data_IF_312284425862
#
_entry.id   IF_312284425862
#
_cell.length_a   1.000
_cell.length_b   1.000
_cell.length_c   1.000
_cell.angle_alpha   90.00
_cell.angle_beta   90.00
_cell.angle_gamma   90.00
#
_symmetry.space_group_name_H-M   'P 1'
#
loop_
_entity.id
_entity.type
_entity.pdbx_description
1 polymer ?
#
# COMPACT_ATOMS: atom_id res chain seq x y z
N UNK A 1 1.47 9.67 21.46
CA UNK A 1 1.49 8.37 20.49
C UNK A 1 2.19 8.40 19.51
N UNK A 2 3.09 7.95 18.96
CA UNK A 2 3.77 8.24 17.48
C UNK A 2 3.39 7.70 16.32
N UNK A 3 3.30 8.02 15.36
CA UNK A 3 2.93 7.62 13.95
C UNK A 3 3.15 6.26 14.14
N UNK A 4 4.56 5.89 14.35
CA UNK A 4 5.29 4.35 14.46
C UNK A 4 4.74 3.59 15.18
N UNK A 5 4.36 4.28 16.49
CA UNK A 5 3.46 3.10 17.34
C UNK A 5 2.16 2.79 16.88
N UNK A 6 1.79 3.93 16.87
CA UNK A 6 0.56 3.22 15.71
C UNK A 6 -0.14 2.53 14.87
N UNK A 7 1.09 2.77 13.78
CA UNK A 7 1.30 1.82 13.07
C UNK A 7 1.81 0.08 13.30
N UNK A 8 2.59 0.00 14.31
CA UNK A 8 3.06 -0.91 14.86
C UNK A 8 1.84 -1.80 16.11
N UNK A 9 0.78 -0.77 16.21
CA UNK A 9 -0.21 -1.28 17.56
C UNK A 9 -1.08 -1.84 16.50
N UNK A 10 -1.40 -1.14 15.04
CA UNK A 10 -2.42 -1.64 13.78
C UNK A 10 -2.22 -2.77 13.08
N UNK A 11 -1.13 -3.12 12.95
CA UNK A 11 0.07 -4.31 12.44
C UNK A 11 -0.41 -5.39 13.69
N UNK A 12 -0.15 -5.32 14.90
CA UNK A 12 -0.10 -6.40 15.74
C UNK A 12 -2.25 -6.67 15.24
N UNK A 13 -2.65 -5.99 15.38
CA UNK A 13 -4.00 -5.51 15.38
C UNK A 13 -4.47 -6.47 13.92
N UNK A 14 -4.04 -6.25 13.16
CA UNK A 14 -4.40 -7.18 11.77
C UNK A 14 -3.83 -8.39 11.75
N UNK A 15 -2.68 -8.45 12.63
CA UNK A 15 -1.74 -9.97 12.86
C UNK A 15 -3.03 -11.02 13.57
N UNK A 16 -3.60 -10.39 14.29
CA UNK A 16 -4.10 -11.10 15.23
C UNK A 16 -5.50 -11.56 14.84
N UNK A 17 -6.10 -10.30 14.11
CA UNK A 17 -7.80 -10.37 13.15
C UNK A 17 -7.37 -11.30 12.19
N UNK A 18 -6.17 -12.00 11.28
CA UNK A 18 -6.19 -13.09 10.37
C UNK A 18 -5.85 -14.03 10.91
N UNK A 19 -4.74 -14.20 12.30
CA UNK A 19 -5.02 -15.18 12.54
C UNK A 19 -6.27 -15.86 13.36
N UNK A 20 -6.63 -15.44 14.12
CA UNK A 20 -8.00 -15.52 15.49
C UNK A 20 -8.83 -14.52 15.26
N UNK A 21 -9.24 -13.52 14.58
CA UNK A 21 -10.16 -12.90 14.67
C UNK A 21 -11.03 -12.47 13.86
N UNK A 22 -11.70 -11.54 13.08
CA UNK A 22 -13.22 -10.46 12.26
C UNK A 22 -12.19 -11.47 10.93
N UNK A 23 -11.09 -11.47 10.59
CA UNK A 23 -10.51 -11.56 9.46
C UNK A 23 -9.89 -12.84 9.53
N UNK A 24 -10.51 -14.22 10.15
CA UNK A 24 -9.43 -15.67 10.13
C UNK A 24 -10.16 -16.30 8.38
N UNK A 25 -11.18 -16.15 8.66
CA UNK A 25 -11.84 -16.48 7.24
C UNK A 25 -11.93 -15.62 6.05
N UNK A 26 -11.38 -14.72 6.21
CA UNK A 26 -11.30 -13.57 5.04
C UNK A 26 -9.92 -14.11 4.27
N UNK A 27 -10.65 -14.37 3.10
CA UNK A 27 -9.20 -14.90 1.86
C UNK A 27 -8.45 -13.29 1.03
N UNK A 28 -7.52 -13.42 1.56
CA UNK A 28 -6.65 -12.70 1.09
C UNK A 28 -6.18 -12.64 -0.77
N UNK A 29 -6.72 -11.86 -1.53
CA UNK A 29 -7.20 -12.15 -2.83
C UNK A 29 -5.50 -11.51 -3.65
N UNK A 30 -4.63 -10.67 -2.91
CA UNK A 30 -3.30 -11.04 -3.59
C UNK A 30 -2.57 -11.90 -3.12
N UNK A 31 -1.52 -12.81 -4.05
CA UNK A 31 -0.73 -13.69 -3.85
C UNK A 31 0.72 -13.22 -5.06
N UNK A 32 1.67 -13.39 -4.50
CA UNK A 32 2.74 -13.20 -4.99
C UNK A 32 3.54 -14.20 -5.86
N UNK A 33 4.33 -14.36 -6.60
CA UNK A 33 4.74 -15.25 -7.74
C UNK A 33 5.59 -16.38 -6.76
N UNK A 34 5.55 -16.24 -5.91
CA UNK A 34 6.20 -17.39 -4.49
C UNK A 34 4.45 -17.99 -3.94
N UNK A 35 3.96 -17.75 -3.87
CA UNK A 35 2.87 -18.38 -3.24
C UNK A 35 2.55 -17.58 -1.92
N UNK A 36 3.20 -16.07 -1.55
CA UNK A 36 3.04 -16.13 -0.44
C UNK A 36 1.55 -15.01 -0.32
N UNK A 37 1.17 -14.03 0.61
CA UNK A 37 0.46 -13.27 0.64
C UNK A 37 0.56 -12.18 1.71
N UNK A 38 1.68 -11.26 0.90
CA UNK A 38 2.00 -9.86 1.42
C UNK A 38 1.00 -8.90 2.13
N UNK A 39 0.94 -9.19 3.56
CA UNK A 39 0.15 -8.06 4.13
C UNK A 39 0.95 -6.70 4.52
N UNK A 40 0.33 -5.63 4.27
CA UNK A 40 0.70 -4.34 3.98
C UNK A 40 -0.01 -3.70 4.81
N UNK A 41 0.30 -3.09 6.14
CA UNK A 41 -0.99 -2.49 6.92
C UNK A 41 -0.69 -0.49 6.64
N UNK A 42 -1.63 0.09 6.61
CA UNK A 42 -1.46 2.20 6.58
C UNK A 42 -2.53 2.51 7.61
N UNK A 43 -2.12 3.67 7.96
CA UNK A 43 -2.97 4.24 8.49
C UNK A 43 -3.53 6.05 7.17
N UNK A 44 -4.67 5.84 7.50
CA UNK A 44 -5.02 7.12 6.15
C UNK A 44 -4.79 8.53 6.65
N UNK A 45 -4.21 8.92 7.64
CA UNK A 45 -3.17 10.03 7.09
C UNK A 45 -2.10 10.62 7.05
N UNK A 46 -1.42 9.20 6.73
CA UNK A 46 0.41 8.87 6.18
C UNK A 46 0.30 9.39 5.12
N UNK A 47 1.49 9.52 4.41
CA UNK A 47 1.71 9.96 3.06
C UNK A 47 1.55 8.80 2.14
N UNK A 48 1.02 8.95 1.14
CA UNK A 48 1.11 7.67 -0.07
C UNK A 48 2.41 7.41 -0.58
N UNK A 49 2.99 8.12 -0.82
CA UNK A 49 5.15 7.73 -0.97
C UNK A 49 5.35 6.64 -0.06
N UNK A 50 4.25 6.48 1.15
CA UNK A 50 5.57 6.00 1.94
C UNK A 50 4.72 4.75 2.48
N UNK A 51 3.11 4.60 2.05
CA UNK A 51 2.59 3.28 1.23
C UNK A 51 3.46 2.29 0.41
N UNK A 52 3.47 3.18 -0.31
CA UNK A 52 4.13 2.92 -1.91
C UNK A 52 5.21 2.51 -1.47
N UNK A 53 6.33 3.17 -0.76
CA UNK A 53 7.51 2.58 -0.45
C UNK A 53 7.47 0.88 0.03
N UNK A 54 6.52 0.66 1.23
CA UNK A 54 6.52 -0.47 1.90
C UNK A 54 5.69 -1.68 1.03
N UNK A 55 4.80 -1.08 -0.17
CA UNK A 55 4.45 -2.07 -0.95
C UNK A 55 5.82 -2.49 -1.76
N UNK A 56 6.45 -1.80 -2.73
CA UNK A 56 7.63 -2.25 -2.86
C UNK A 56 8.64 -2.93 -2.28
N UNK A 57 8.60 -2.77 -0.97
CA UNK A 57 9.66 -3.56 -0.40
C UNK A 57 9.21 -5.14 0.05
N UNK A 58 7.16 -4.86 -0.23
CA UNK A 58 7.27 -6.37 -0.41
C UNK A 58 6.69 -6.89 -1.48
N UNK A 59 7.91 -6.92 -2.35
CA UNK A 59 8.17 -7.06 -4.07
C UNK A 59 6.61 -7.01 -4.88
N UNK A 60 6.07 -5.37 -4.81
CA UNK A 60 4.72 -4.88 -5.16
C UNK A 60 3.45 -5.87 -5.34
N UNK A 61 3.40 -7.02 -4.26
CA UNK A 61 2.23 -7.03 -4.16
C UNK A 61 2.04 -7.12 -2.64
N UNK A 62 0.57 -6.98 -2.79
CA UNK A 62 -0.10 -6.47 -0.94
C UNK A 62 -1.54 -6.59 -0.91
N UNK A 63 -1.88 -7.21 -0.05
CA UNK A 63 -2.97 -7.50 0.62
C UNK A 63 -3.32 -5.69 1.99
N UNK A 64 -3.89 -4.66 1.11
CA UNK A 64 -3.11 -3.66 2.24
C UNK A 64 -4.13 -3.53 2.83
N UNK A 65 -4.37 -2.91 4.56
CA UNK A 65 -5.15 -3.06 5.13
C UNK A 65 -5.26 -1.66 5.53
N UNK A 66 -6.22 -0.48 5.96
CA UNK A 66 -6.04 1.23 6.12
C UNK A 66 -6.52 0.85 6.66
N UNK A 67 -6.24 1.62 8.37
CA UNK A 67 -6.87 2.23 9.47
C UNK A 67 -7.39 3.60 9.25
N UNK A 68 -9.17 3.44 8.86
CA UNK A 68 -9.52 5.20 8.45
C UNK A 68 -10.35 5.49 9.85
N UNK A 69 -10.69 6.84 9.88
CA UNK A 69 -11.50 7.06 11.30
C UNK A 69 -12.97 6.60 11.18
N UNK A 70 -13.30 5.50 10.33
CA UNK A 70 -14.68 4.49 10.48
C UNK A 70 -14.51 3.06 10.66
N UNK A 71 -13.00 2.60 10.32
CA UNK A 71 -12.82 1.28 10.56
C UNK A 71 -11.59 1.08 9.55
N UNK A 72 -11.35 -0.46 9.23
CA UNK A 72 -10.38 -0.59 8.07
C UNK A 72 -11.32 -0.47 7.02
N UNK A 73 -10.18 -0.40 6.11
CA UNK A 73 -10.21 -0.03 4.27
C UNK A 73 -9.58 -1.15 3.76
N UNK A 74 -10.37 -2.29 3.00
CA UNK A 74 -8.81 -2.97 2.28
C UNK A 74 -8.65 -2.48 0.59
N UNK A 75 -6.94 -2.54 0.35
CA UNK A 75 -7.21 -2.68 -1.40
C UNK A 75 -6.27 -3.84 -1.81
N UNK A 76 -6.19 -4.17 -2.82
CA UNK A 76 -5.21 -5.39 -3.60
C UNK A 76 -4.38 -4.38 -4.32
N UNK A 77 -3.09 -4.64 -4.18
CA UNK A 77 -2.39 -4.12 -4.86
C UNK A 77 -1.46 -5.29 -5.41
N UNK A 78 -0.89 -5.60 -6.54
CA UNK A 78 -0.65 -6.53 -7.58
C UNK A 78 -0.02 -5.61 -9.41
N UNK A 79 0.52 -6.52 -9.62
CA UNK A 79 1.37 -6.60 -11.11
C UNK A 79 0.42 -5.99 -12.25
N UNK A 80 0.26 -5.19 -12.98
CA UNK A 80 -0.08 -5.09 -13.94
C UNK A 80 -0.81 -6.30 -14.91
N UNK A 81 0.52 -7.06 -14.87
CA UNK A 81 0.31 -8.41 -15.50
C UNK A 81 -0.52 -9.51 -14.95
N UNK A 82 -0.93 -9.23 -13.84
CA UNK A 82 -1.50 -10.38 -12.92
C UNK A 82 -3.00 -9.37 -12.92
N UNK A 83 -3.71 -8.39 -13.20
CA UNK A 83 -4.70 -7.72 -12.75
C UNK A 83 -5.69 -8.23 -14.18
N UNK A 84 -6.93 -8.61 -13.83
CA UNK A 84 -7.82 -9.23 -14.79
C UNK A 84 -8.63 -8.28 -15.77
N UNK A 85 -8.43 -6.79 -15.25
CA UNK A 85 -8.86 -5.92 -16.15
C UNK A 85 -8.80 -4.48 -15.91
N UNK A 86 -6.97 -4.73 -16.75
CA UNK A 86 -5.98 -3.45 -17.15
C UNK A 86 -6.70 -2.20 -18.06
N UNK A 87 -7.61 -2.61 -18.65
CA UNK A 87 -8.46 -1.71 -19.72
C UNK A 87 -9.62 -1.27 -19.10
N UNK A 88 -10.01 -1.15 -18.21
CA UNK A 88 -10.86 -0.32 -17.32
C UNK A 88 -10.40 0.59 -16.12
N UNK A 89 -9.00 0.16 -15.92
CA UNK A 89 -8.27 1.34 -14.98
C UNK A 89 -7.86 2.20 -15.87
N UNK A 90 -7.68 3.18 -14.37
CA UNK A 90 -7.37 4.60 -15.05
C UNK A 90 -5.96 4.74 -14.98
N UNK A 91 -5.26 5.00 -16.31
CA UNK A 91 -3.92 4.74 -16.12
C UNK A 91 -3.26 6.28 -15.61
N UNK A 92 -2.47 5.83 -14.42
CA UNK A 92 -1.92 7.55 -13.90
C UNK A 92 -0.25 6.98 -14.08
N UNK A 93 0.22 6.80 -15.13
CA UNK A 93 1.53 6.68 -14.72
C UNK A 93 2.38 7.59 -15.40
N UNK A 94 2.18 8.63 -16.61
CA UNK A 94 1.87 10.10 -16.78
C UNK A 94 2.37 10.75 -15.60
N UNK A 95 3.45 11.56 -14.94
CA UNK A 95 4.23 12.62 -13.79
C UNK A 95 2.79 13.68 -13.83
N UNK A 96 2.33 14.32 -14.76
CA UNK A 96 1.11 15.09 -14.96
C UNK A 96 -0.28 14.41 -14.05
N UNK A 97 -0.61 13.27 -13.84
CA UNK A 97 -1.87 12.72 -13.48
C UNK A 97 -1.79 11.99 -12.22
N UNK A 98 -0.40 11.50 -11.78
CA UNK A 98 -0.28 11.20 -10.47
C UNK A 98 -0.48 11.71 -9.40
N UNK A 99 -0.78 11.39 -8.37
CA UNK A 99 -1.59 11.76 -7.02
C UNK A 99 -0.07 12.73 -6.90
N UNK A 100 -0.18 14.18 -5.53
CA UNK A 100 0.67 14.31 -5.30
C UNK A 100 1.46 13.45 -4.29
N UNK A 101 3.16 13.87 -3.96
CA UNK A 101 3.69 13.63 -2.78
C UNK A 101 3.62 14.05 -1.52
N UNK A 102 2.24 14.56 -1.48
CA UNK A 102 1.77 15.40 -0.28
C UNK A 102 -0.02 14.70 -0.10
N UNK A 103 -0.33 13.69 -1.39
CA UNK A 103 -1.27 12.98 -0.91
C UNK A 103 -1.36 11.91 0.00
N UNK A 104 -2.36 11.86 1.01
CA UNK A 104 -2.39 11.64 2.23
C UNK A 104 -3.04 9.97 1.49
N UNK A 105 -3.02 8.15 2.34
CA UNK A 105 -3.42 7.64 1.66
C UNK A 105 -4.64 7.56 2.24
N UNK A 106 -5.62 7.93 2.79
CA UNK A 106 -6.88 8.39 2.89
C UNK A 106 -7.78 9.07 1.79
N UNK A 107 -7.02 10.17 1.23
CA UNK A 107 -7.69 10.81 -0.10
C UNK A 107 -7.35 10.10 -1.06
N UNK A 108 -6.29 9.52 -1.15
CA UNK A 108 -5.94 8.69 -2.25
C UNK A 108 -7.48 7.30 -2.51
N UNK A 109 -7.68 6.80 -1.21
CA UNK A 109 -8.89 5.59 -1.27
C UNK A 109 -10.12 6.39 -1.44
N UNK A 110 -10.51 7.70 -1.08
CA UNK A 110 -11.54 8.48 -1.34
C UNK A 110 -11.96 8.53 -3.12
N UNK A 111 -10.68 9.11 -3.40
CA UNK A 111 -10.39 8.92 -4.95
C UNK A 111 -10.81 7.70 -5.80
N UNK A 112 -9.66 6.51 -5.03
CA UNK A 112 -9.81 5.19 -5.52
C UNK A 112 -11.25 4.72 -5.65
N UNK A 113 -12.67 4.98 -4.42
CA UNK A 113 -14.11 4.69 -4.50
C UNK A 113 -14.65 5.02 -5.63
N UNK A 114 -13.83 6.08 -6.25
CA UNK A 114 -14.62 6.51 -7.49
C UNK A 114 -14.26 5.49 -8.97
N UNK A 115 -12.76 4.89 -8.97
CA UNK A 115 -12.60 4.56 -10.22
C UNK A 115 -12.69 2.83 -10.49
N UNK A 116 -13.88 2.29 -10.36
CA UNK A 116 -14.64 0.76 -10.74
C UNK A 116 -13.64 0.17 -11.02
N UNK A 117 -12.82 0.30 -11.85
CA UNK A 117 -12.22 -0.27 -12.76
C UNK A 117 -10.21 -0.46 -12.02
N UNK A 118 -10.09 0.19 -10.98
CA UNK A 118 -9.07 0.63 -9.84
C UNK A 118 -8.44 1.54 -11.17
N UNK A 119 -6.68 1.68 -10.43
CA UNK A 119 -5.50 2.30 -11.03
C UNK A 119 -4.75 1.91 -11.54
N UNK A 120 -3.98 2.15 -12.54
CA UNK A 120 -2.34 1.88 -12.42
C UNK A 120 -1.52 3.16 -11.96
N UNK A 121 -0.66 2.93 -10.93
CA UNK A 121 0.53 4.38 -11.10
C UNK A 121 1.80 3.28 -10.54
N UNK A 122 2.64 3.91 -11.06
CA UNK A 122 4.57 3.63 -10.73
C UNK A 122 4.47 3.17 -9.65
N UNK A 123 5.57 2.24 -9.06
CA UNK A 123 5.98 2.17 -8.17
C UNK A 123 6.23 3.40 -7.26
N UNK A 124 6.91 4.55 -7.62
CA UNK A 124 7.29 5.51 -6.93
C UNK A 124 6.58 6.80 -8.10
N UNK A 125 5.98 7.34 -7.47
CA UNK A 125 5.52 8.58 -7.46
C UNK A 125 6.56 9.70 -8.32
N UNK A 126 6.34 10.22 -9.40
CA UNK A 126 7.81 11.29 -10.02
C UNK A 126 8.11 12.36 -9.17
N UNK A 127 6.67 12.92 -8.15
CA UNK A 127 6.87 13.81 -7.55
C UNK A 127 7.34 13.94 -5.81
N UNK A 128 7.46 12.50 -5.97
CA UNK A 128 8.16 11.49 -4.30
C UNK A 128 9.74 11.80 -4.70
N UNK A 129 10.01 11.30 -6.35
CA UNK A 129 11.38 11.10 -6.57
C UNK A 129 12.19 12.11 -6.46
N UNK A 130 11.47 13.24 -6.67
CA UNK A 130 12.42 14.61 -6.97
C UNK A 130 13.05 15.00 -6.09
N UNK A 131 13.31 14.56 -4.56
CA UNK A 131 13.97 14.77 -3.08
C UNK A 131 14.41 13.35 -2.83
N UNK A 132 14.32 12.07 -3.54
CA UNK A 132 14.95 11.36 -2.66
C UNK A 132 16.16 11.22 -2.86
N UNK A 133 17.40 11.34 -1.47
CA UNK A 133 18.41 10.78 -1.91
C UNK A 133 18.55 9.83 -1.70
N UNK A 134 19.47 9.42 -3.35
CA UNK A 134 19.58 7.62 -3.36
C UNK A 134 20.39 7.02 -2.22
N UNK A 135 19.45 6.02 -2.51
CA UNK A 135 19.29 5.15 -1.33
C UNK A 135 20.91 4.80 -0.86
N UNK A 136 21.30 5.32 0.43
CA UNK A 136 22.83 4.85 0.87
C UNK A 136 22.68 3.39 1.13
N UNK A 137 23.51 2.68 0.84
CA UNK A 137 23.20 1.41 1.52
C UNK A 137 23.87 1.60 3.14
N UNK A 138 23.34 1.56 3.51
CA UNK A 138 23.86 1.10 5.04
C UNK A 138 23.75 -0.26 5.47
N UNK A 139 25.09 -0.82 5.33
CA UNK A 139 25.40 -2.47 6.43
C UNK A 139 25.09 -1.85 7.93
N UNK A 140 24.63 -2.15 8.42
CA UNK A 140 24.65 -2.18 9.40
C UNK A 140 25.28 -3.60 10.46
N UNK A 141 26.41 -3.94 10.50
CA UNK A 141 26.97 -5.00 11.11
C UNK A 141 26.99 -5.13 12.59
N UNK A 142 26.19 -5.88 13.32
CA UNK A 142 26.84 -5.95 14.63
C UNK A 142 27.17 -7.35 14.88
N UNK A 143 28.40 -6.62 16.02
CA UNK A 143 28.66 -8.04 17.03
C UNK A 143 27.59 -8.37 17.90
#
# INVERSE_FOLDING_TARGET
MTELAELDIFRVEVDRALAVGPFAELVLEVVDVDGHCPVVVALEHERLPVLLRRIENVGGYANVFVRARRGIRRIAVMDVDGALDVRAAEDMREPGEQPSSSSTVGAFLDYLAHCAGGIVLPARLATASHGALPARQVEIVSV
#
